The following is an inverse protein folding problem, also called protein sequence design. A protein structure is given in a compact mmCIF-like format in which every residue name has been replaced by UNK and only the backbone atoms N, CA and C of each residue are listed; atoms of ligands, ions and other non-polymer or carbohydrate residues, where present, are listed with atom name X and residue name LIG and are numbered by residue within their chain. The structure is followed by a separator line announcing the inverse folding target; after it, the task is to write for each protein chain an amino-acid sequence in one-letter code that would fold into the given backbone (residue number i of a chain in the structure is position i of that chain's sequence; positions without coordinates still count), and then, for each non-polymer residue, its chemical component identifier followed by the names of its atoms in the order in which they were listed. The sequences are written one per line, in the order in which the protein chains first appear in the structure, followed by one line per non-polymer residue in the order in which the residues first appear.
data_IF_022184303531
#
_entry.id   IF_022184303531
#
_cell.length_a   1.000
_cell.length_b   1.000
_cell.length_c   1.000
_cell.angle_alpha   90.00
_cell.angle_beta   90.00
_cell.angle_gamma   90.00
#
_symmetry.space_group_name_H-M   'P 1'
#
loop_
_entity.id
_entity.type
_entity.pdbx_description
1 polymer ?
#
# COMPACT_ATOMS: atom_id res chain seq x y z
N UNK A 1 16.14 26.36 34.03
CA UNK A 1 18.11 26.51 33.92
C UNK A 1 18.66 24.98 34.76
N UNK A 2 19.37 24.25 34.10
CA UNK A 2 20.00 23.50 34.96
C UNK A 2 20.18 22.46 35.69
N UNK A 3 20.02 21.14 35.23
CA UNK A 3 21.73 20.70 35.42
C UNK A 3 21.56 19.09 34.54
N UNK A 4 22.37 18.42 34.40
CA UNK A 4 22.59 17.26 33.39
C UNK A 4 23.28 16.53 34.95
N UNK A 5 22.33 15.22 35.32
CA UNK A 5 23.34 13.93 36.19
C UNK A 5 22.71 12.54 36.16
N UNK A 6 23.39 11.72 36.13
CA UNK A 6 24.14 10.65 35.98
C UNK A 6 22.55 9.19 36.02
N UNK A 7 22.60 8.76 35.26
CA UNK A 7 22.33 6.86 34.86
C UNK A 7 21.16 6.78 35.59
N UNK A 8 20.42 6.46 34.39
CA UNK A 8 19.26 5.56 33.97
C UNK A 8 19.63 4.94 32.51
N UNK A 9 20.71 3.65 32.03
CA UNK A 9 20.67 3.04 31.11
C UNK A 9 19.22 2.53 30.86
N UNK A 10 19.70 2.22 29.47
CA UNK A 10 18.34 1.23 28.62
C UNK A 10 17.35 1.62 27.98
N UNK A 11 17.25 1.29 26.78
CA UNK A 11 16.68 0.45 25.68
C UNK A 11 15.05 1.37 25.10
N UNK A 12 15.15 2.07 23.98
CA UNK A 12 14.88 1.40 22.66
C UNK A 12 15.06 2.33 21.80
N UNK A 13 15.52 1.88 20.65
CA UNK A 13 16.06 2.76 19.93
C UNK A 13 14.95 2.23 18.59
N UNK A 14 13.80 2.44 18.83
CA UNK A 14 12.86 2.13 18.00
C UNK A 14 11.71 3.70 18.26
N UNK A 15 12.44 4.53 17.53
CA UNK A 15 11.50 6.09 17.47
C UNK A 15 10.81 5.27 16.02
N UNK A 16 9.63 4.74 16.30
CA UNK A 16 8.02 4.70 15.37
C UNK A 16 8.75 4.79 13.91
N UNK A 17 8.70 3.74 13.00
CA UNK A 17 8.38 3.58 12.18
C UNK A 17 6.60 4.03 11.88
N UNK A 18 6.48 5.37 12.02
CA UNK A 18 5.56 6.01 11.50
C UNK A 18 5.65 5.43 9.94
N UNK A 19 4.38 4.19 9.81
CA UNK A 19 3.65 4.40 8.55
C UNK A 19 3.94 5.04 7.68
N UNK A 20 5.44 4.05 7.04
CA UNK A 20 5.76 4.36 5.26
C UNK A 20 4.65 3.18 4.80
N UNK A 21 3.21 3.67 4.86
CA UNK A 21 2.54 2.68 3.44
C UNK A 21 3.31 2.79 2.51
N UNK A 22 3.74 1.70 2.04
CA UNK A 22 3.84 1.14 0.79
C UNK A 22 3.28 1.80 -0.10
N UNK A 23 3.01 2.81 -1.09
CA UNK A 23 2.58 3.24 -2.24
C UNK A 23 2.88 2.29 -2.92
N UNK A 24 1.98 1.68 -3.65
CA UNK A 24 2.07 0.71 -4.68
C UNK A 24 1.64 1.48 -6.08
N UNK A 25 2.28 0.66 -6.92
CA UNK A 25 1.82 1.57 -8.38
C UNK A 25 0.61 0.59 -9.32
N UNK A 26 -0.43 1.14 -10.10
CA UNK A 26 -1.06 0.13 -10.87
C UNK A 26 -0.24 -1.07 -11.08
N UNK A 27 1.04 -0.72 -11.42
CA UNK A 27 1.87 -1.54 -12.51
C UNK A 27 2.11 -2.98 -10.95
N UNK A 28 2.84 -2.57 -10.21
CA UNK A 28 3.15 -3.42 -9.09
C UNK A 28 1.75 -4.63 -9.02
N UNK A 29 0.35 -3.81 -8.54
CA UNK A 29 -0.67 -4.88 -8.57
C UNK A 29 -1.30 -5.56 -9.94
N UNK A 30 -0.30 -5.37 -11.13
CA UNK A 30 -0.77 -6.25 -12.45
C UNK A 30 -0.30 -7.32 -12.55
N UNK A 31 1.41 -7.03 -11.85
CA UNK A 31 2.63 -7.97 -11.46
C UNK A 31 1.82 -9.46 -10.77
N UNK A 32 1.56 -8.37 -9.61
CA UNK A 32 1.04 -9.39 -8.39
C UNK A 32 -0.55 -9.57 -7.68
N UNK A 33 -1.10 -10.76 -8.26
CA UNK A 33 -2.63 -10.72 -8.43
C UNK A 33 -3.57 -10.70 -6.16
N UNK A 34 -2.38 -11.58 -6.34
CA UNK A 34 -2.70 -11.72 -4.48
C UNK A 34 -2.50 -10.73 -3.87
N UNK A 35 -1.36 -9.61 -4.05
CA UNK A 35 -1.49 -8.42 -3.43
C UNK A 35 -2.84 -7.46 -4.11
N UNK A 36 -2.84 -7.56 -5.01
CA UNK A 36 -4.02 -6.76 -5.71
C UNK A 36 -5.62 -7.18 -5.02
N UNK A 37 -5.73 -8.36 -4.94
CA UNK A 37 -6.83 -9.01 -4.15
C UNK A 37 -7.05 -8.60 -2.47
N UNK A 38 -5.94 -8.47 -2.14
CA UNK A 38 -5.37 -8.15 -0.66
C UNK A 38 -6.16 -6.97 -0.24
N UNK A 39 -5.10 -5.58 -1.51
CA UNK A 39 -5.60 -4.74 -0.87
C UNK A 39 -6.96 -3.92 -1.34
N UNK A 40 -7.77 -4.61 -2.79
CA UNK A 40 -9.22 -4.96 -2.92
C UNK A 40 -9.98 -4.93 -1.80
N UNK A 41 -9.82 -6.21 -1.53
CA UNK A 41 -10.29 -6.44 -0.16
C UNK A 41 -10.43 -6.04 1.16
N UNK A 42 -9.18 -5.08 1.59
CA UNK A 42 -8.88 -4.05 2.67
C UNK A 42 -9.41 -3.02 2.60
N UNK A 43 -10.13 -2.58 1.16
CA UNK A 43 -10.75 -1.07 0.39
C UNK A 43 -12.26 -1.81 0.72
N UNK A 44 -12.41 -2.41 0.45
CA UNK A 44 -13.94 -2.86 1.33
C UNK A 44 -13.89 -3.05 2.28
N UNK A 45 -13.34 -3.42 3.52
CA UNK A 45 -13.40 -4.08 4.46
C UNK A 45 -13.65 -2.41 5.43
N UNK A 46 -12.10 -2.02 5.08
CA UNK A 46 -12.07 -0.46 5.66
C UNK A 46 -12.64 0.79 5.26
N UNK A 47 -13.55 0.56 4.31
CA UNK A 47 -14.32 1.74 3.75
C UNK A 47 -13.19 2.78 2.99
N UNK A 48 -11.77 2.39 3.10
CA UNK A 48 -10.97 3.46 2.75
C UNK A 48 -10.98 3.31 1.42
N UNK A 49 -11.83 3.52 0.96
CA UNK A 49 -12.01 3.37 -0.93
C UNK A 49 -11.35 4.78 -1.77
N UNK A 50 -10.81 5.95 -0.82
CA UNK A 50 -9.93 7.33 -1.13
C UNK A 50 -8.54 6.68 -0.99
N UNK A 51 -8.14 5.90 -0.79
CA UNK A 51 -6.71 5.54 -0.09
C UNK A 51 -6.09 5.70 -1.93
N UNK A 52 -4.93 5.82 -2.41
CA UNK A 52 -4.30 5.86 -3.34
C UNK A 52 -3.74 4.13 -3.69
N UNK A 53 -4.00 2.98 -3.43
CA UNK A 53 -3.73 2.12 -3.10
C UNK A 53 -4.81 1.36 -3.92
N UNK A 54 -5.96 1.61 -2.86
CA UNK A 54 -7.47 1.43 -3.76
C UNK A 54 -7.33 2.10 -4.93
N UNK A 55 -7.02 2.65 -5.41
CA UNK A 55 -7.72 4.01 -6.63
C UNK A 55 -6.65 2.58 -7.61
N UNK A 56 -5.37 2.23 -7.00
CA UNK A 56 -4.37 1.78 -8.14
C UNK A 56 -4.27 0.33 -8.57
N UNK A 57 -5.22 -0.35 -7.15
CA UNK A 57 -5.59 -1.89 -7.39
C UNK A 57 -6.69 -1.41 -7.80
N UNK A 58 -7.30 -0.37 -8.17
CA UNK A 58 -8.52 -0.80 -8.78
C UNK A 58 -8.57 -0.56 -10.44
N UNK A 59 -7.62 0.42 -10.39
CA UNK A 59 -7.44 0.26 -12.10
C UNK A 59 -6.52 -0.67 -12.78
N UNK A 60 -5.60 -1.33 -11.64
CA UNK A 60 -4.90 -2.51 -12.48
C UNK A 60 -6.03 -3.83 -12.68
N UNK A 61 -7.04 -3.75 -11.51
CA UNK A 61 -8.14 -4.74 -11.84
C UNK A 61 -8.69 -4.58 -13.43
N UNK A 62 -9.23 -2.87 -13.53
CA UNK A 62 -9.74 -2.95 -14.63
C UNK A 62 -8.41 -3.70 -15.95
N UNK A 63 -7.63 -2.86 -15.86
CA UNK A 63 -6.32 -3.35 -16.80
C UNK A 63 -6.28 -5.24 -17.22
N UNK A 64 -6.60 -5.73 -16.01
CA UNK A 64 -6.35 -6.96 -16.43
C UNK A 64 -7.72 -7.46 -16.54
N UNK A 65 -8.97 -7.45 -16.36
CA UNK A 65 -10.23 -7.65 -16.95
C UNK A 65 -10.04 -7.26 -18.41
N UNK A 66 -9.81 -6.10 -19.00
CA UNK A 66 -10.18 -5.65 -20.38
C UNK A 66 -8.88 -6.34 -20.80
N UNK A 67 -7.83 -6.66 -20.44
CA UNK A 67 -6.26 -7.74 -21.36
C UNK A 67 -7.26 -9.55 -21.00
N UNK A 68 -7.83 -9.91 -20.05
CA UNK A 68 -8.58 -11.14 -20.36
C UNK A 68 -9.78 -11.02 -21.47
N UNK A 69 -10.93 -10.09 -21.25
CA UNK A 69 -11.93 -9.67 -22.38
C UNK A 69 -11.56 -9.84 -23.87
N UNK A 70 -10.20 -9.00 -23.94
CA UNK A 70 -10.16 -8.75 -25.25
C UNK A 70 -8.51 -9.08 -25.98
N UNK A 71 -7.56 -9.79 -25.14
CA UNK A 71 -6.13 -9.94 -25.39
C UNK A 71 -5.44 -8.77 -25.56
N UNK A 72 -5.85 -7.80 -25.42
CA UNK A 72 -4.78 -6.47 -25.64
C UNK A 72 -4.84 -5.77 -24.44
N UNK A 73 -3.62 -5.31 -24.31
CA UNK A 73 -2.52 -4.75 -22.63
C UNK A 73 -3.04 -3.45 -22.68
N UNK A 74 -3.85 -2.32 -23.85
CA UNK A 74 -3.77 -1.17 -23.98
C UNK A 74 -5.24 -0.76 -23.78
N UNK A 75 -5.54 -0.05 -23.18
CA UNK A 75 -6.94 0.80 -23.03
C UNK A 75 -6.31 1.99 -23.43
N UNK A 76 -6.96 2.46 -24.75
CA UNK A 76 -6.65 3.51 -25.58
C UNK A 76 -7.83 4.73 -24.87
#
# INVERSE_FOLDING_TARGET
MVRCGKNVLVVVGVLALSGCDKAYTPADFMKDAALRNKILTQCTQQHDQQSKNCQNAQEAQKKVDFEKQTGKTDIK
#
